data_IF_844701313409
#
_entry.id   IF_844701313409
#
_cell.length_a   1.000
_cell.length_b   1.000
_cell.length_c   1.000
_cell.angle_alpha   90.00
_cell.angle_beta   90.00
_cell.angle_gamma   90.00
#
_symmetry.space_group_name_H-M   'P 1'
#
loop_
_entity.id
_entity.type
_entity.pdbx_description
1 polymer ?
#
# COMPACT_ATOMS: atom_id res chain seq x y z
N UNK A 1 53.24 -39.59 -42.70
CA UNK A 1 53.96 -39.10 -41.48
C UNK A 1 54.48 -37.78 -41.28
N UNK A 2 53.75 -36.60 -42.14
CA UNK A 2 54.04 -35.32 -42.38
C UNK A 2 52.96 -34.60 -41.49
N UNK A 3 51.73 -35.49 -40.94
CA UNK A 3 50.69 -34.50 -40.72
C UNK A 3 50.91 -34.29 -39.07
N UNK A 4 51.26 -35.16 -38.60
CA UNK A 4 51.74 -35.18 -37.05
C UNK A 4 52.72 -33.65 -36.53
N UNK A 5 53.74 -33.88 -37.20
CA UNK A 5 54.44 -32.83 -36.56
C UNK A 5 54.59 -31.21 -36.91
N UNK A 6 53.49 -30.97 -38.12
CA UNK A 6 52.86 -30.01 -37.36
C UNK A 6 51.80 -29.57 -36.99
N UNK A 7 50.70 -30.74 -36.61
CA UNK A 7 50.05 -30.37 -34.99
C UNK A 7 50.61 -30.45 -34.33
N UNK A 8 51.46 -31.35 -33.50
CA UNK A 8 52.61 -31.03 -32.48
C UNK A 8 53.17 -30.02 -32.49
N UNK A 9 53.83 -29.09 -33.36
CA UNK A 9 54.23 -27.85 -33.47
C UNK A 9 53.35 -26.61 -33.14
N UNK A 10 52.08 -26.87 -33.95
CA UNK A 10 51.11 -25.61 -33.37
C UNK A 10 50.94 -25.76 -32.12
N UNK A 11 50.58 -26.81 -31.49
CA UNK A 11 49.71 -27.26 -30.15
C UNK A 11 50.87 -27.17 -29.22
N UNK A 12 52.15 -26.66 -29.43
CA UNK A 12 53.48 -26.63 -28.25
C UNK A 12 53.20 -24.91 -27.84
N UNK A 13 53.07 -24.24 -29.41
CA UNK A 13 53.02 -22.45 -29.64
C UNK A 13 51.47 -22.23 -28.82
N UNK A 14 50.17 -23.19 -29.11
CA UNK A 14 48.87 -22.78 -28.04
C UNK A 14 49.16 -22.77 -27.27
N UNK A 15 49.64 -23.79 -26.09
CA UNK A 15 50.05 -24.20 -24.62
C UNK A 15 51.11 -23.09 -24.30
N UNK A 16 52.15 -22.45 -25.06
CA UNK A 16 52.87 -21.39 -24.30
C UNK A 16 52.23 -20.15 -24.77
N UNK A 17 51.17 -19.78 -25.28
CA UNK A 17 50.41 -18.78 -25.43
C UNK A 17 49.21 -18.59 -24.42
N UNK A 18 48.73 -19.76 -24.74
CA UNK A 18 47.51 -20.05 -22.93
C UNK A 18 48.29 -20.15 -21.49
N UNK A 19 49.46 -20.47 -21.38
CA UNK A 19 50.18 -20.40 -20.69
C UNK A 19 50.72 -18.58 -20.03
N UNK A 20 51.46 -17.73 -20.83
CA UNK A 20 51.41 -17.09 -20.72
C UNK A 20 50.13 -15.95 -20.44
N UNK A 21 48.96 -16.07 -21.14
CA UNK A 21 48.20 -15.45 -20.52
C UNK A 21 47.77 -15.84 -19.64
N UNK A 22 47.87 -17.20 -18.71
CA UNK A 22 47.29 -17.60 -17.48
C UNK A 22 48.27 -16.82 -16.43
N UNK A 23 50.15 -16.48 -16.92
CA UNK A 23 50.83 -16.30 -16.01
C UNK A 23 50.80 -14.48 -15.97
N UNK A 24 49.95 -13.86 -16.73
CA UNK A 24 49.60 -12.48 -16.86
C UNK A 24 48.26 -12.50 -15.53
N UNK A 25 47.31 -12.91 -16.60
CA UNK A 25 45.82 -12.50 -15.91
C UNK A 25 45.20 -13.91 -15.10
N UNK A 26 45.67 -14.96 -15.04
CA UNK A 26 45.60 -16.02 -13.98
C UNK A 26 45.01 -15.55 -12.51
N UNK A 27 46.23 -14.72 -11.66
CA UNK A 27 45.69 -13.85 -10.42
C UNK A 27 44.41 -12.81 -10.72
N UNK A 28 44.35 -11.87 -11.49
CA UNK A 28 43.40 -11.32 -12.06
C UNK A 28 41.59 -12.62 -12.19
N UNK A 29 41.58 -13.59 -12.87
CA UNK A 29 40.35 -14.45 -12.68
C UNK A 29 40.29 -15.27 -11.52
N UNK A 30 41.63 -15.52 -10.89
CA UNK A 30 41.15 -16.20 -9.14
C UNK A 30 41.04 -14.80 -8.46
N UNK A 31 41.20 -13.94 -8.45
CA UNK A 31 40.64 -12.85 -7.47
C UNK A 31 39.51 -12.53 -7.71
N UNK A 32 38.67 -12.01 -9.33
CA UNK A 32 37.52 -12.23 -9.75
C UNK A 32 36.59 -13.22 -8.84
N UNK A 33 36.83 -14.42 -9.65
CA UNK A 33 36.22 -15.92 -8.77
C UNK A 33 36.04 -15.78 -7.12
N UNK A 34 37.48 -15.36 -6.57
CA UNK A 34 37.30 -15.13 -4.92
C UNK A 34 36.33 -13.92 -4.82
N UNK A 35 36.24 -12.85 -5.72
CA UNK A 35 35.28 -11.49 -4.82
C UNK A 35 33.88 -12.50 -5.24
N UNK A 36 33.84 -12.94 -6.44
CA UNK A 36 32.11 -13.30 -6.53
C UNK A 36 31.54 -14.16 -5.82
N UNK A 37 32.62 -15.22 -5.24
CA UNK A 37 32.25 -16.27 -3.92
C UNK A 37 31.84 -15.65 -2.92
N UNK A 38 32.99 -14.72 -2.40
CA UNK A 38 32.35 -13.26 -1.14
C UNK A 38 30.94 -12.94 -1.06
N UNK A 39 30.84 -12.03 -2.65
CA UNK A 39 29.41 -11.28 -2.70
C UNK A 39 28.55 -12.33 -2.54
N UNK A 40 28.71 -13.56 -3.10
CA UNK A 40 27.46 -14.31 -3.12
C UNK A 40 27.40 -14.97 -1.79
N UNK A 41 28.04 -15.05 -0.93
CA UNK A 41 28.18 -15.88 0.54
C UNK A 41 27.71 -14.35 1.41
N UNK A 42 27.86 -13.13 1.01
CA UNK A 42 27.45 -12.17 1.97
C UNK A 42 25.93 -11.61 1.98
N UNK A 43 25.30 -12.06 0.36
CA UNK A 43 24.18 -12.11 0.13
C UNK A 43 23.43 -13.51 0.96
N UNK A 44 24.19 -14.34 0.82
CA UNK A 44 23.52 -15.91 1.24
C UNK A 44 23.39 -15.65 2.63
N UNK A 45 24.07 -15.03 3.37
CA UNK A 45 24.58 -14.96 5.41
C UNK A 45 23.21 -14.04 5.66
N UNK A 46 22.89 -12.52 4.98
CA UNK A 46 21.93 -11.76 4.58
C UNK A 46 20.71 -12.11 4.68
N UNK A 47 20.55 -12.95 3.63
CA UNK A 47 18.58 -13.51 3.18
C UNK A 47 18.55 -14.67 4.42
N UNK A 48 19.82 -15.39 4.68
CA UNK A 48 19.58 -16.04 5.74
C UNK A 48 19.00 -15.66 7.15
N UNK A 49 19.76 -14.87 7.76
CA UNK A 49 19.10 -14.05 9.14
C UNK A 49 17.95 -13.12 8.80
N UNK A 50 17.99 -12.77 7.83
CA UNK A 50 16.21 -11.66 7.52
C UNK A 50 15.33 -13.38 7.27
N UNK A 51 15.69 -14.44 6.99
CA UNK A 51 14.21 -15.45 7.31
C UNK A 51 14.29 -15.86 8.53
N UNK A 52 15.48 -15.85 9.19
CA UNK A 52 15.35 -16.54 10.56
C UNK A 52 13.86 -15.65 11.53
N UNK A 53 14.78 -14.14 11.05
CA UNK A 53 13.87 -13.26 11.87
C UNK A 53 12.40 -12.91 11.52
N UNK A 54 12.35 -13.24 10.56
CA UNK A 54 11.13 -12.89 9.76
C UNK A 54 10.32 -14.52 10.67
N UNK A 55 10.87 -15.32 10.26
CA UNK A 55 10.23 -16.88 11.01
C UNK A 55 9.99 -16.58 12.85
N UNK A 56 11.21 -15.51 13.11
CA UNK A 56 10.73 -15.29 14.57
C UNK A 56 9.23 -14.50 14.82
N UNK A 57 9.25 -13.04 14.16
CA UNK A 57 8.47 -12.75 14.08
C UNK A 57 7.00 -12.79 13.99
N UNK A 58 6.61 -13.86 12.87
CA UNK A 58 5.70 -14.68 12.41
C UNK A 58 5.03 -15.68 13.49
N UNK A 59 5.66 -16.17 14.32
CA UNK A 59 5.92 -17.23 15.48
C UNK A 59 5.20 -15.98 16.72
N UNK A 60 5.94 -15.00 16.91
CA UNK A 60 5.19 -14.10 18.15
C UNK A 60 3.87 -13.76 17.97
N UNK A 61 3.59 -13.48 16.68
CA UNK A 61 2.05 -12.92 15.97
C UNK A 61 1.19 -13.91 16.43
N UNK A 62 1.60 -15.08 15.61
CA UNK A 62 0.68 -16.32 15.69
C UNK A 62 0.69 -16.98 17.34
N UNK A 63 1.39 -17.06 17.90
CA UNK A 63 1.23 -17.32 19.29
C UNK A 63 0.40 -16.06 19.77
N UNK A 64 0.40 -15.01 19.73
CA UNK A 64 -0.48 -14.16 20.73
C UNK A 64 -1.63 -13.80 20.09
N UNK A 65 -1.80 -14.53 18.82
CA UNK A 65 -3.24 -14.54 18.10
C UNK A 65 -3.75 -16.20 19.18
N UNK A 66 -3.18 -16.73 19.48
CA UNK A 66 -3.72 -18.07 20.49
C UNK A 66 -3.92 -17.65 21.73
N UNK A 67 -3.79 -16.52 22.07
CA UNK A 67 -4.16 -15.87 23.58
C UNK A 67 -5.89 -15.36 23.58
N UNK A 68 -6.15 -15.59 24.82
CA UNK A 68 -7.65 -15.11 24.90
C UNK A 68 -7.69 -14.13 24.90
N UNK A 69 -7.04 -13.00 25.48
CA UNK A 69 -7.25 -11.58 25.22
C UNK A 69 -6.09 -10.81 23.42
N UNK A 70 -6.57 -11.69 22.46
CA UNK A 70 -5.78 -11.32 21.36
C UNK A 70 -5.52 -9.63 21.16
N UNK A 71 -6.09 -8.98 21.08
CA UNK A 71 -5.92 -7.74 20.90
C UNK A 71 -4.76 -7.28 21.58
N UNK A 72 -5.10 -7.57 22.79
CA UNK A 72 -4.15 -7.51 24.08
C UNK A 72 -2.39 -7.77 23.61
N UNK A 73 -2.61 -9.56 23.51
CA UNK A 73 -1.21 -9.88 23.40
C UNK A 73 -0.21 -9.23 21.96
N UNK A 74 -1.41 -8.55 20.73
CA UNK A 74 -0.78 -8.41 19.76
C UNK A 74 -0.08 -6.81 20.00
N UNK A 75 -0.82 -6.05 21.11
CA UNK A 75 -0.39 -4.89 21.14
C UNK A 75 0.74 -5.07 21.87
N UNK A 76 0.96 -6.07 22.87
CA UNK A 76 2.27 -6.58 23.89
C UNK A 76 3.51 -6.60 22.82
N UNK A 77 3.31 -7.19 21.88
CA UNK A 77 4.35 -7.62 20.64
C UNK A 77 4.62 -6.25 20.09
N UNK A 78 4.10 -5.54 20.06
CA UNK A 78 4.25 -4.11 18.77
C UNK A 78 5.19 -3.28 19.37
N UNK A 79 6.21 -2.90 18.95
CA UNK A 79 7.58 -2.04 19.15
C UNK A 79 8.28 -2.63 20.37
N UNK A 80 8.34 -3.67 19.91
CA UNK A 80 9.64 -4.21 21.00
C UNK A 80 10.10 -5.28 20.06
N UNK A 81 9.37 -6.52 19.23
CA UNK A 81 10.09 -7.57 19.39
C UNK A 81 9.89 -7.41 17.28
N UNK A 82 8.86 -7.30 17.07
CA UNK A 82 8.74 -6.74 15.68
C UNK A 82 9.16 -6.36 14.62
N UNK A 83 9.48 -6.26 13.47
CA UNK A 83 10.04 -5.60 12.49
C UNK A 83 9.53 -5.23 11.40
N UNK A 84 9.06 -3.87 11.28
CA UNK A 84 8.76 -3.04 10.36
C UNK A 84 7.27 -3.74 9.86
N UNK A 85 7.18 -4.44 8.82
CA UNK A 85 6.25 -5.23 8.19
C UNK A 85 5.36 -6.30 9.16
N UNK A 86 6.03 -6.98 9.79
CA UNK A 86 5.14 -7.96 10.74
C UNK A 86 4.54 -6.70 12.07
N UNK A 87 5.39 -6.14 12.39
CA UNK A 87 4.53 -5.10 13.40
C UNK A 87 3.53 -4.15 12.49
N UNK A 88 3.52 -3.82 11.31
CA UNK A 88 2.28 -3.40 10.67
C UNK A 88 1.09 -4.49 10.69
N UNK A 89 1.52 -5.84 10.36
CA UNK A 89 0.42 -6.81 10.33
C UNK A 89 0.00 -7.07 11.53
N UNK A 90 0.89 -6.48 13.01
CA UNK A 90 0.33 -7.04 14.15
C UNK A 90 -0.79 -5.69 14.66
N UNK A 91 -0.30 -4.47 14.37
CA UNK A 91 -1.04 -3.52 14.17
C UNK A 91 -2.47 -3.91 13.68
N UNK A 92 -2.47 -3.93 12.17
CA UNK A 92 -3.56 -4.31 11.44
C UNK A 92 -4.50 -4.81 11.67
N UNK A 93 -4.12 -6.03 12.71
CA UNK A 93 -4.60 -7.41 12.95
C UNK A 93 -5.48 -6.91 14.27
N UNK A 94 -4.97 -6.47 15.54
CA UNK A 94 -5.11 -5.31 16.37
C UNK A 94 -6.37 -4.94 16.44
N UNK A 95 -5.95 -3.97 15.50
CA UNK A 95 -7.15 -3.25 15.37
C UNK A 95 -8.20 -3.74 14.27
N UNK A 96 -8.11 -4.58 13.62
CA UNK A 96 -9.62 -5.73 12.82
C UNK A 96 -10.52 -6.15 14.01
N UNK A 97 -9.26 -6.45 15.07
CA UNK A 97 -10.19 -7.67 16.12
C UNK A 97 -10.73 -6.45 17.13
N UNK A 98 -10.33 -5.45 17.26
CA UNK A 98 -10.88 -4.69 17.97
C UNK A 98 -12.40 -3.70 17.54
N UNK A 99 -11.85 -3.64 16.09
CA UNK A 99 -13.06 -3.42 15.18
C UNK A 99 -14.48 -4.64 15.69
N UNK A 100 -14.19 -5.63 15.85
CA UNK A 100 -15.23 -6.70 15.63
C UNK A 100 -15.78 -6.65 17.06
N UNK A 101 -14.74 -5.97 18.46
CA UNK A 101 -15.00 -6.01 19.16
C UNK A 101 -16.06 -4.57 19.93
N UNK A 102 -16.40 -4.08 18.62
CA UNK A 102 -16.50 -2.46 19.00
C UNK A 102 -16.14 -1.10 19.57
N UNK A 103 -14.67 -1.71 19.74
CA UNK A 103 -13.25 -0.59 20.21
C UNK A 103 -13.05 0.22 19.07
N UNK A 104 -13.96 0.95 18.36
CA UNK A 104 -13.21 1.66 17.50
C UNK A 104 -12.30 2.60 17.83
N UNK A 105 -12.35 3.22 18.78
CA UNK A 105 -11.29 4.57 19.16
C UNK A 105 -9.94 3.57 19.24
N UNK A 106 -9.97 2.64 19.73
CA UNK A 106 -8.77 1.41 20.26
C UNK A 106 -7.80 1.00 18.43
N UNK A 107 -9.20 0.98 18.27
CA UNK A 107 -8.77 0.51 16.86
C UNK A 107 -8.31 1.62 15.93
N UNK A 108 -8.50 3.10 15.83
CA UNK A 108 -7.86 4.13 15.66
C UNK A 108 -6.94 4.13 15.87
N UNK A 109 -6.50 4.10 17.21
CA UNK A 109 -5.39 3.99 17.65
C UNK A 109 -4.07 3.34 16.92
N UNK A 110 -4.27 2.22 16.76
CA UNK A 110 -3.17 1.29 16.14
C UNK A 110 -3.05 1.35 14.63
N UNK A 111 -4.15 1.55 13.63
CA UNK A 111 -4.32 2.66 12.68
C UNK A 111 -3.53 3.73 12.39
N UNK A 112 -3.74 4.48 13.25
CA UNK A 112 -2.47 6.05 13.43
C UNK A 112 -1.33 5.35 13.41
N UNK A 113 -0.84 4.65 14.55
CA UNK A 113 0.43 4.14 14.76
C UNK A 113 1.30 3.37 13.91
N UNK A 114 0.69 2.80 12.75
CA UNK A 114 0.62 2.12 11.63
C UNK A 114 1.18 2.74 10.87
N UNK A 115 0.26 4.38 10.74
CA UNK A 115 0.36 4.97 9.39
C UNK A 115 1.04 6.13 9.46
N UNK A 116 1.62 6.42 10.92
CA UNK A 116 2.97 7.02 11.17
C UNK A 116 4.45 6.45 11.22
N UNK A 117 4.59 5.66 11.81
CA UNK A 117 5.31 4.56 11.80
C UNK A 117 6.52 4.67 10.35
N UNK A 118 7.15 4.91 10.26
CA UNK A 118 8.39 5.11 9.21
C UNK A 118 8.90 4.12 9.09
N UNK A 119 9.38 2.92 10.08
CA UNK A 119 9.70 1.76 10.05
C UNK A 119 8.68 0.53 9.11
N UNK A 120 7.26 1.14 8.97
CA UNK A 120 6.18 0.20 8.33
C UNK A 120 6.92 0.32 7.28
N UNK A 121 6.49 -1.03 6.14
CA UNK A 121 6.93 -0.97 4.75
C UNK A 121 5.51 0.36 4.54
N UNK A 122 5.67 1.50 3.54
CA UNK A 122 4.85 2.44 2.36
C UNK A 122 3.60 1.45 2.29
N UNK A 123 3.72 0.63 1.45
CA UNK A 123 2.10 -0.23 1.32
C UNK A 123 1.11 -0.42 2.74
N UNK A 124 2.02 -0.79 3.59
CA UNK A 124 1.09 -1.11 5.02
C UNK A 124 0.53 0.06 5.85
N UNK A 125 1.72 1.71 5.56
CA UNK A 125 1.37 2.85 6.33
C UNK A 125 0.14 3.08 5.07
N UNK A 126 -0.14 3.09 3.85
CA UNK A 126 -1.01 3.36 2.94
C UNK A 126 -2.47 3.12 3.59
N UNK A 127 -2.36 1.37 3.62
CA UNK A 127 -2.94 0.94 3.94
C UNK A 127 -4.14 1.63 5.73
N UNK A 128 -3.24 1.89 6.73
CA UNK A 128 -3.50 2.02 7.60
C UNK A 128 -3.97 3.50 7.69
N UNK A 129 -3.16 4.48 6.65
CA UNK A 129 -3.75 5.80 6.62
C UNK A 129 -5.57 5.50 6.08
N UNK A 130 -5.78 4.72 4.84
CA UNK A 130 -7.05 4.74 4.53
C UNK A 130 -8.05 3.76 5.47
N UNK A 131 -7.78 2.88 5.90
CA UNK A 131 -8.56 2.39 7.61
C UNK A 131 -8.50 3.48 8.86
N UNK A 132 -7.54 4.11 9.41
CA UNK A 132 -7.66 5.04 9.87
C UNK A 132 -8.75 6.11 9.65
N UNK A 133 -8.61 6.85 8.16
CA UNK A 133 -10.10 7.56 8.01
C UNK A 133 -10.85 7.02 8.00
N UNK A 134 -10.89 6.10 7.21
CA UNK A 134 -12.33 5.17 7.11
C UNK A 134 -13.10 5.00 8.47
N UNK A 135 -12.32 4.50 9.33
CA UNK A 135 -13.01 4.16 10.60
C UNK A 135 -13.08 5.91 11.55
N UNK A 136 -12.25 6.46 11.58
CA UNK A 136 -12.75 7.75 12.36
C UNK A 136 -14.31 8.66 11.39
N UNK A 137 -13.96 8.50 10.00
CA UNK A 137 -15.13 9.43 9.63
C UNK A 137 -16.07 8.52 9.54
N UNK A 138 -16.36 6.85 9.75
CA UNK A 138 -17.42 6.38 10.32
C UNK A 138 -17.77 6.71 11.98
N UNK A 139 -17.43 6.79 12.57
CA UNK A 139 -17.22 7.81 14.42
C UNK A 139 -18.39 8.84 14.34
N UNK A 140 -18.29 9.10 13.30
CA UNK A 140 -19.85 11.13 13.07
C UNK A 140 -19.06 11.27 14.40
N UNK A 141 -18.42 11.78 14.52
CA UNK A 141 -18.14 12.41 15.89
C UNK A 141 -18.04 14.52 15.49
N UNK A 142 -18.86 14.85 16.47
CA UNK A 142 -19.25 15.85 16.42
C UNK A 142 -17.76 17.23 15.60
N UNK A 143 -16.83 16.78 15.98
CA UNK A 143 -15.67 17.76 15.82
C UNK A 143 -14.68 17.09 14.80
N UNK A 144 -14.85 16.01 13.45
CA UNK A 144 -14.91 15.62 12.61
C UNK A 144 -14.38 16.48 11.44
N UNK A 145 -13.46 16.59 10.76
CA UNK A 145 -12.49 17.52 10.02
C UNK A 145 -12.82 16.84 8.54
N UNK A 146 -13.71 16.90 8.15
CA UNK A 146 -13.51 16.27 6.50
C UNK A 146 -12.45 16.73 5.83
N UNK A 147 -12.53 17.83 5.86
CA UNK A 147 -11.01 18.29 5.17
C UNK A 147 -9.61 17.88 5.32
N UNK A 148 -9.34 17.72 6.99
CA UNK A 148 -8.42 16.85 6.95
C UNK A 148 -8.23 15.42 6.76
N UNK A 149 -9.23 15.00 6.24
CA UNK A 149 -9.47 13.32 6.03
C UNK A 149 -9.18 13.39 4.87
N UNK A 150 -9.93 14.00 3.64
CA UNK A 150 -9.26 14.50 2.13
C UNK A 150 -8.18 14.36 2.16
N UNK A 151 -7.32 15.53 3.17
CA UNK A 151 -5.88 15.95 3.31
C UNK A 151 -4.68 14.50 3.55
N UNK A 152 -5.33 13.64 4.58
CA UNK A 152 -4.75 12.93 4.78
C UNK A 152 -4.91 11.22 3.62
N UNK A 153 -5.79 11.37 2.82
CA UNK A 153 -6.26 10.57 1.92
C UNK A 153 -4.88 10.42 0.43
N UNK A 154 -4.38 12.36 0.31
CA UNK A 154 -4.00 13.14 -0.86
C UNK A 154 -2.50 12.02 -1.27
N UNK A 155 -1.92 12.28 -0.02
CA UNK A 155 -0.37 11.29 -0.37
C UNK A 155 -0.60 9.65 -1.13
N UNK A 156 -1.77 9.33 -0.29
CA UNK A 156 -2.30 7.75 -0.78
C UNK A 156 -2.89 8.34 -2.55
N UNK A 157 -3.49 9.05 -2.56
CA UNK A 157 -4.09 8.99 -3.71
C UNK A 157 -3.63 9.68 -5.21
N UNK A 158 -2.86 10.28 -4.61
CA UNK A 158 -1.61 10.68 -5.49
C UNK A 158 -0.22 9.72 -5.86
N UNK A 159 -0.10 8.58 -5.08
CA UNK A 159 0.73 7.34 -5.61
C UNK A 159 0.30 6.68 -6.40
N UNK A 160 0.66 6.63 -7.92
CA UNK A 160 0.33 5.68 -8.92
C UNK A 160 1.20 4.17 -8.44
N UNK A 161 1.54 3.79 -7.71
CA UNK A 161 1.94 2.28 -7.30
C UNK A 161 0.96 2.00 -6.44
N UNK A 162 0.51 2.74 -5.70
CA UNK A 162 -0.44 2.29 -4.30
C UNK A 162 -1.76 1.64 -4.55
N UNK A 163 -1.43 0.43 -4.28
CA UNK A 163 -3.28 -0.50 -4.00
C UNK A 163 -3.93 0.08 -3.44
N UNK A 164 -4.12 1.13 -3.04
CA UNK A 164 -5.16 2.02 -1.93
C UNK A 164 -5.62 2.45 -2.52
N UNK A 165 -4.87 3.57 -3.42
CA UNK A 165 -5.04 4.67 -4.48
C UNK A 165 -6.52 4.56 -4.42
N UNK A 166 -7.05 3.75 -5.00
CA UNK A 166 -8.47 3.66 -5.98
C UNK A 166 -9.68 3.50 -4.38
N UNK A 167 -9.37 2.68 -3.09
CA UNK A 167 -10.27 2.50 -2.65
C UNK A 167 -10.26 4.23 -1.82
N UNK A 168 -8.65 4.83 -1.78
CA UNK A 168 -9.05 6.12 -1.05
C UNK A 168 -9.93 7.31 -1.96
N UNK A 169 -9.69 7.31 -2.95
CA UNK A 169 -10.36 8.08 -4.36
C UNK A 169 -11.83 7.77 -3.61
N UNK A 170 -12.56 6.45 -3.80
CA UNK A 170 -14.04 6.20 -3.37
C UNK A 170 -14.37 6.84 -2.13
N UNK A 171 -13.71 6.48 -1.33
CA UNK A 171 -13.60 7.05 0.36
C UNK A 171 -13.69 8.85 0.18
N UNK A 172 -12.88 9.32 -0.06
CA UNK A 172 -12.75 10.73 -0.18
C UNK A 172 -13.92 11.41 -0.97
N UNK A 173 -14.58 10.81 -2.14
CA UNK A 173 -15.36 10.88 -3.06
C UNK A 173 -16.69 10.84 -2.12
N UNK A 174 -16.66 10.06 -0.99
CA UNK A 174 -18.00 10.19 -0.08
C UNK A 174 -17.98 11.14 0.45
N UNK A 175 -16.77 11.32 0.91
CA UNK A 175 -16.01 12.71 2.12
C UNK A 175 -16.84 13.85 1.34
N UNK A 176 -16.13 14.37 0.31
CA UNK A 176 -16.93 15.62 -0.28
C UNK A 176 -18.16 15.26 -0.53
N UNK A 177 -18.69 14.14 -0.94
CA UNK A 177 -20.46 14.21 -0.56
C UNK A 177 -21.73 14.32 0.28
N UNK A 178 -21.03 13.77 1.22
CA UNK A 178 -21.75 13.42 2.25
C UNK A 178 -21.63 14.89 3.31
N UNK A 179 -20.57 14.87 3.40
CA UNK A 179 -19.63 16.37 4.58
C UNK A 179 -19.96 17.49 4.26
N UNK A 180 -19.32 17.59 2.81
CA UNK A 180 -18.66 19.05 2.48
C UNK A 180 -20.19 19.44 1.13
N UNK A 181 -21.21 18.51 1.18
CA UNK A 181 -22.07 18.80 -0.36
C UNK A 181 -21.73 18.99 -1.62
N UNK A 182 -20.35 19.53 -1.69
CA UNK A 182 -19.22 19.21 -3.08
C UNK A 182 -19.55 17.95 -4.01
N UNK A 183 -20.50 18.09 -4.57
CA UNK A 183 -20.71 16.75 -5.41
C UNK A 183 -20.36 17.11 -6.73
N UNK A 184 -19.23 17.84 -7.69
CA UNK A 184 -18.63 17.99 -8.16
C UNK A 184 -17.54 17.71 -8.18
N UNK A 185 -16.27 18.27 -7.04
CA UNK A 185 -15.45 17.02 -6.37
C UNK A 185 -15.15 15.78 -6.20
N UNK A 186 -16.75 15.63 -5.47
CA UNK A 186 -16.71 14.17 -5.34
C UNK A 186 -16.46 13.10 -7.04
N UNK A 187 -16.99 13.54 -8.34
CA UNK A 187 -17.65 13.43 -9.26
C UNK A 187 -15.99 13.43 -9.82
N UNK A 188 -15.36 14.35 -9.61
CA UNK A 188 -14.06 14.80 -10.24
C UNK A 188 -12.80 13.92 -9.61
N UNK A 189 -13.02 13.53 -8.02
CA UNK A 189 -11.83 12.60 -7.23
C UNK A 189 -12.04 10.91 -7.48
N UNK A 190 -13.41 11.03 -8.25
CA UNK A 190 -14.35 9.08 -8.91
C UNK A 190 -13.99 8.95 -10.26
N UNK A 191 -13.67 10.04 -11.01
CA UNK A 191 -13.40 9.59 -12.45
C UNK A 191 -12.11 8.98 -12.73
N UNK A 192 -10.80 8.65 -12.11
CA UNK A 192 -10.07 7.57 -12.50
C UNK A 192 -10.66 6.20 -12.37
N UNK A 193 -11.56 6.17 -10.84
CA UNK A 193 -11.85 5.03 -10.95
C UNK A 193 -12.86 4.23 -11.92
N UNK A 194 -13.50 5.39 -12.51
CA UNK A 194 -14.53 4.38 -13.78
C UNK A 194 -13.76 4.45 -15.02
N UNK A 195 -12.67 5.08 -15.43
CA UNK A 195 -11.52 5.01 -16.27
C UNK A 195 -11.03 3.57 -16.07
N UNK A 196 -10.22 3.35 -14.88
CA UNK A 196 -9.79 2.20 -14.93
C UNK A 196 -10.19 1.02 -15.55
N UNK A 197 -9.97 -0.04 -15.90
CA UNK A 197 -9.64 -1.20 -16.68
C UNK A 197 -9.84 -2.51 -16.15
N UNK A 198 -8.34 -2.60 -14.92
CA UNK A 198 -8.33 -3.25 -14.10
C UNK A 198 -8.49 -3.50 -12.83
N UNK A 199 -9.54 -2.60 -12.50
CA UNK A 199 -9.87 -3.31 -11.03
C UNK A 199 -11.05 -4.27 -11.04
N UNK A 200 -11.14 -4.76 -9.64
CA UNK A 200 -12.21 -5.96 -9.07
C UNK A 200 -13.70 -5.13 -9.16
N UNK A 201 -14.34 -5.74 -9.95
CA UNK A 201 -15.77 -5.65 -10.16
C UNK A 201 -16.22 -5.08 -8.97
N UNK A 202 -16.07 -5.08 -7.80
CA UNK A 202 -17.18 -4.79 -7.06
C UNK A 202 -17.09 -3.17 -6.51
N UNK A 203 -15.74 -2.79 -6.74
CA UNK A 203 -15.28 -1.53 -6.68
C UNK A 203 -16.08 -0.63 -7.75
N UNK A 204 -15.49 -0.99 -9.31
CA UNK A 204 -16.30 -0.17 -10.32
C UNK A 204 -17.65 -0.12 -9.97
N UNK A 205 -18.27 -0.99 -9.78
CA UNK A 205 -19.97 -1.04 -9.15
C UNK A 205 -20.35 0.27 -8.57
N UNK A 206 -19.65 -0.22 -7.02
CA UNK A 206 -19.83 1.07 -6.07
C UNK A 206 -19.25 2.54 -6.65
N UNK A 207 -18.29 2.74 -7.35
CA UNK A 207 -18.05 3.97 -7.64
C UNK A 207 -19.08 4.49 -8.77
N UNK A 208 -19.77 3.73 -9.80
CA UNK A 208 -20.92 4.03 -10.59
C UNK A 208 -22.13 4.08 -10.15
N UNK A 209 -22.40 3.77 -9.16
CA UNK A 209 -23.82 3.85 -8.17
C UNK A 209 -23.73 5.37 -7.21
N UNK A 210 -22.68 5.61 -7.20
CA UNK A 210 -21.95 6.65 -6.41
C UNK A 210 -21.86 8.09 -7.36
N UNK A 211 -21.49 7.81 -8.47
CA UNK A 211 -21.08 8.88 -9.96
C UNK A 211 -22.87 8.98 -10.15
N UNK A 212 -23.89 8.25 -10.16
CA UNK A 212 -25.44 8.11 -10.56
C UNK A 212 -25.61 9.30 -9.76
N UNK A 213 -25.77 8.76 -8.16
CA UNK A 213 -26.34 9.68 -6.95
C UNK A 213 -25.97 10.95 -7.03
N UNK A 214 -24.54 11.33 -7.00
CA UNK A 214 -24.42 12.47 -7.12
C UNK A 214 -24.60 13.28 -8.35
N UNK A 215 -24.42 12.84 -9.61
CA UNK A 215 -25.50 13.44 -10.70
C UNK A 215 -26.51 13.95 -10.85
N UNK A 216 -27.36 12.99 -10.13
CA UNK A 216 -28.93 13.77 -9.58
C UNK A 216 -29.08 14.46 -8.20
N UNK A 217 -28.14 14.43 -7.79
CA UNK A 217 -28.42 15.58 -6.55
C UNK A 217 -27.67 17.02 -7.02
N UNK A 218 -27.01 16.52 -7.98
CA UNK A 218 -26.43 18.37 -8.90
C UNK A 218 -27.44 18.59 -9.66
N UNK A 219 -28.27 17.93 -10.61
CA UNK A 219 -29.22 18.11 -11.41
C UNK A 219 -30.47 18.88 -10.09
N UNK A 220 -30.88 18.28 -9.29
CA UNK A 220 -32.10 18.63 -8.46
C UNK A 220 -31.40 19.91 -7.85
N UNK A 221 -30.14 20.08 -7.28
CA UNK A 221 -30.02 22.07 -7.06
C UNK A 221 -29.82 22.59 -8.17
N UNK A 222 -29.96 22.38 -9.69
CA UNK A 222 -30.10 23.31 -10.26
C UNK A 222 -31.56 23.04 -10.88
N UNK A 223 -32.35 22.66 -10.67
CA UNK A 223 -33.70 22.51 -11.14
C UNK A 223 -34.33 23.90 -10.17
N UNK A 224 -33.76 23.83 -9.04
CA UNK A 224 -34.79 24.61 -8.04
C UNK A 224 -35.05 25.96 -8.19
N UNK A 225 -35.08 27.20 -9.47
CA UNK A 225 -35.25 28.56 -9.05
C UNK A 225 -36.40 28.69 -10.44
N UNK A 226 -37.91 28.54 -10.01
CA UNK A 226 -38.75 28.90 -10.80
C UNK A 226 -40.00 29.19 -10.43
N UNK A 227 -40.41 28.12 -9.32
CA UNK A 227 -41.92 28.16 -8.59
C UNK A 227 -42.63 28.95 -7.99
N UNK A 228 -41.33 29.92 -7.54
CA UNK A 228 -42.39 30.59 -6.02
C UNK A 228 -42.75 31.98 -6.76
N UNK A 229 -43.00 32.10 -8.28
CA UNK A 229 -42.99 34.02 -8.65
C UNK A 229 -44.18 33.70 -9.40
N UNK A 230 -45.11 33.10 -9.22
CA UNK A 230 -46.69 33.21 -9.73
C UNK A 230 -47.90 32.67 -9.22
N UNK A 231 -48.35 33.56 -7.92
CA UNK A 231 -49.67 33.40 -7.74
C UNK A 231 -49.60 35.09 -7.31
N UNK A 232 -50.04 36.06 -7.87
CA UNK A 232 -51.07 37.12 -7.14
C UNK A 232 -51.35 38.04 -8.34
N UNK A 233 -52.29 37.92 -9.13
CA UNK A 233 -53.01 39.26 -10.02
C UNK A 233 -54.56 37.86 -9.97
N UNK A 234 -55.23 38.39 -8.50
CA UNK A 234 -56.74 38.68 -8.91
C UNK A 234 -57.37 39.58 -9.42
N UNK A 235 -58.44 38.81 -10.41
CA UNK A 235 -58.92 39.91 -11.15
C UNK A 235 -60.04 40.93 -10.70
N UNK A 236 -60.34 41.84 -9.85
CA UNK A 236 -61.24 42.82 -9.64
C UNK A 236 -61.99 43.24 -11.08
N UNK A 237 -63.46 42.93 -10.34
CA UNK A 237 -64.64 43.28 -11.41
C UNK A 237 -65.15 44.79 -11.23
#
# INVERSE_FOLDING_TARGET
>A
MSNDLIHEVEESLKQERMEALWKEYGSYVIAACVLAVLFTAAISGWRSYNARANAHDSELIMTALDAEDKPAALAEIVGQDLRGGHEAVARLTAAGLLMQEGEEDKALEHYRAAAADSDVPKMFRELATYLAVRTEWSMDKDDADSQAFISQLRPVIANNDSSWRYHSRVLAAMIYASDLNDYQAAREVLAPVLEERNLPFSLIQSARALDQVYREKMSMTQTAPDTASTTTEEPQG
#
